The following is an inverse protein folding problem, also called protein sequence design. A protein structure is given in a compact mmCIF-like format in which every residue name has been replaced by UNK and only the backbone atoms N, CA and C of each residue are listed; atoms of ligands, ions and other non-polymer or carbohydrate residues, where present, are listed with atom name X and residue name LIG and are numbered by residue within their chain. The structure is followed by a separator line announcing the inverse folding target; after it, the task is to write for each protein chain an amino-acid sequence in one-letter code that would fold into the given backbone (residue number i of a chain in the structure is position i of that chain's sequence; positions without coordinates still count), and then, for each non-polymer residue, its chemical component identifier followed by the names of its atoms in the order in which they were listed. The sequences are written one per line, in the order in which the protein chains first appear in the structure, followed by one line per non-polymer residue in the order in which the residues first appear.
data_IF_841000493628
#
_entry.id   IF_841000493628
#
_cell.length_a   1.000
_cell.length_b   1.000
_cell.length_c   1.000
_cell.angle_alpha   90.00
_cell.angle_beta   90.00
_cell.angle_gamma   90.00
#
_symmetry.space_group_name_H-M   'P 1'
#
loop_
_entity.id
_entity.type
_entity.pdbx_description
1 polymer ?
#
# COMPACT_ATOMS: atom_id res chain seq x y z
N UNK A 1 31.77 48.55 -32.40
CA UNK A 1 31.32 47.75 -33.90
C UNK A 1 31.40 46.62 -33.89
N UNK A 2 30.97 45.41 -34.36
CA UNK A 2 30.04 44.05 -33.87
C UNK A 2 30.83 42.83 -34.51
N UNK A 3 31.18 42.10 -34.14
CA UNK A 3 31.04 40.54 -35.26
C UNK A 3 30.57 39.27 -34.37
N UNK A 4 29.31 38.82 -34.26
CA UNK A 4 28.23 37.58 -34.82
C UNK A 4 29.17 36.46 -33.98
N UNK A 5 28.46 35.60 -33.81
CA UNK A 5 27.65 33.84 -33.76
C UNK A 5 28.36 32.88 -34.21
N UNK A 6 28.58 31.66 -34.27
CA UNK A 6 27.04 31.09 -33.55
C UNK A 6 27.81 29.80 -33.07
N UNK A 7 27.18 29.58 -32.07
CA UNK A 7 27.12 28.28 -31.18
C UNK A 7 25.60 28.06 -30.63
N UNK A 8 24.84 28.32 -31.29
CA UNK A 8 23.16 27.20 -30.46
C UNK A 8 23.68 25.92 -30.62
N UNK A 9 23.32 25.51 -29.41
CA UNK A 9 23.08 24.16 -28.98
C UNK A 9 22.25 23.90 -28.60
N UNK A 10 20.82 23.92 -28.61
CA UNK A 10 19.56 23.31 -28.52
C UNK A 10 20.17 22.13 -27.84
N UNK A 11 20.57 21.96 -26.56
CA UNK A 11 20.03 20.33 -25.99
C UNK A 11 19.43 20.77 -24.65
N UNK A 12 18.03 19.73 -25.04
CA UNK A 12 16.38 19.54 -24.95
C UNK A 12 16.70 19.02 -23.33
N UNK A 13 15.94 19.53 -22.52
CA UNK A 13 15.74 19.09 -21.00
C UNK A 13 15.67 17.40 -20.80
N UNK A 14 17.17 17.00 -20.88
CA UNK A 14 17.79 15.39 -20.24
C UNK A 14 17.06 15.57 -18.54
N UNK A 15 15.40 15.52 -18.55
CA UNK A 15 14.72 14.53 -17.60
C UNK A 15 15.44 13.76 -16.92
N UNK A 16 16.38 13.76 -16.31
CA UNK A 16 17.18 12.58 -15.67
C UNK A 16 16.22 11.59 -15.00
N UNK A 17 15.23 10.63 -14.92
CA UNK A 17 14.69 9.69 -15.08
C UNK A 17 15.52 9.14 -14.18
N UNK A 18 15.79 9.35 -12.99
CA UNK A 18 16.32 8.40 -12.19
C UNK A 18 15.42 7.17 -11.84
N UNK A 19 16.11 5.89 -12.62
CA UNK A 19 15.82 4.90 -12.55
C UNK A 19 16.30 4.55 -11.15
N UNK A 20 16.04 4.86 -9.84
CA UNK A 20 16.16 4.57 -8.85
C UNK A 20 15.89 2.63 -8.63
N UNK A 21 16.95 1.75 -8.64
CA UNK A 21 16.34 0.68 -8.72
C UNK A 21 15.79 0.46 -7.01
N UNK A 22 15.04 0.03 -7.26
CA UNK A 22 13.97 -0.10 -6.63
C UNK A 22 14.22 -1.69 -5.71
N UNK A 23 14.73 -1.45 -4.45
CA UNK A 23 14.83 -2.83 -3.65
C UNK A 23 13.68 -2.79 -4.14
N UNK A 24 13.02 -4.90 -4.01
CA UNK A 24 12.00 -5.32 -3.81
C UNK A 24 11.06 -4.36 -2.40
N UNK A 25 10.30 -3.52 -2.47
CA UNK A 25 10.51 -1.96 -1.85
C UNK A 25 8.84 -1.63 -1.12
N UNK A 26 8.41 -1.44 -0.54
CA UNK A 26 6.65 -1.06 -0.41
C UNK A 26 6.38 -0.48 -1.36
N UNK A 27 5.27 -0.65 -1.75
CA UNK A 27 4.55 -0.40 -3.03
C UNK A 27 4.56 1.35 -2.46
N UNK A 28 4.50 2.13 -3.73
CA UNK A 28 4.49 3.62 -3.23
C UNK A 28 2.80 3.63 -2.69
N UNK A 29 3.17 4.79 -1.67
CA UNK A 29 2.17 5.22 -1.15
C UNK A 29 0.69 5.73 -1.52
N UNK A 30 0.94 6.06 -2.70
CA UNK A 30 -0.67 6.46 -3.55
C UNK A 30 -1.30 5.18 -4.14
N UNK A 31 -0.62 3.75 -4.48
CA UNK A 31 -1.28 2.85 -4.87
C UNK A 31 -1.20 2.16 -3.45
N UNK A 32 -0.67 1.93 -2.34
CA UNK A 32 -1.13 1.36 -0.77
C UNK A 32 -2.38 2.06 -0.21
N UNK A 33 -2.88 3.61 -0.93
CA UNK A 33 -4.01 4.02 -0.64
C UNK A 33 -4.94 3.74 -1.20
N UNK A 34 -4.78 3.48 -2.62
CA UNK A 34 -6.01 2.56 -3.40
C UNK A 34 -6.56 1.63 -3.22
N UNK A 35 -5.27 0.52 -2.89
CA UNK A 35 -5.98 -0.60 -2.36
C UNK A 35 -6.24 -0.78 -0.81
N UNK A 36 -6.30 -0.10 0.02
CA UNK A 36 -6.53 0.43 1.07
C UNK A 36 -8.13 0.57 1.06
N UNK A 37 -8.45 1.38 -0.38
CA UNK A 37 -9.79 2.08 -0.54
C UNK A 37 -10.93 1.02 -0.70
N UNK A 38 -10.18 0.16 -1.44
CA UNK A 38 -11.10 -1.42 -1.75
C UNK A 38 -10.98 -2.31 -1.29
N UNK A 39 -10.36 -2.60 -0.29
CA UNK A 39 -10.60 -3.57 0.34
C UNK A 39 -11.10 -2.99 2.04
N UNK A 40 -10.91 -1.69 2.18
CA UNK A 40 -11.82 -0.86 3.30
C UNK A 40 -13.78 -1.11 2.59
N UNK A 41 -13.52 -0.92 1.83
CA UNK A 41 -14.66 -1.38 0.97
C UNK A 41 -15.52 -2.71 0.67
N UNK A 42 -14.65 -3.94 0.45
CA UNK A 42 -14.73 -5.09 1.07
C UNK A 42 -14.79 -5.64 2.07
N UNK A 43 -14.36 -5.06 3.39
CA UNK A 43 -14.36 -5.28 4.57
C UNK A 43 -15.06 -4.83 5.56
N UNK A 44 -16.56 -4.25 4.85
CA UNK A 44 -17.42 -3.66 5.54
C UNK A 44 -17.44 -2.26 6.39
N UNK A 45 -15.97 -1.58 5.82
CA UNK A 45 -15.30 -0.64 6.87
C UNK A 45 -15.13 0.45 5.54
N UNK A 46 -15.86 1.13 4.68
CA UNK A 46 -16.28 1.87 3.39
C UNK A 46 -15.59 3.14 4.20
N UNK A 47 -14.27 3.72 3.40
CA UNK A 47 -13.61 5.19 3.77
C UNK A 47 -13.31 5.12 4.73
N UNK A 48 -13.12 3.93 5.94
CA UNK A 48 -12.27 4.74 7.11
C UNK A 48 -11.55 3.12 6.85
N UNK A 49 -9.79 3.87 7.93
CA UNK A 49 -8.64 2.76 7.96
C UNK A 49 -8.29 3.22 9.36
N UNK A 50 -7.72 1.74 10.26
CA UNK A 50 -6.99 2.25 11.38
C UNK A 50 -5.65 2.60 10.45
N UNK A 51 -4.96 3.61 10.68
CA UNK A 51 -3.02 3.90 10.11
C UNK A 51 -3.01 4.92 10.71
N UNK A 52 -1.76 4.69 10.90
CA UNK A 52 -0.56 5.92 11.72
C UNK A 52 0.74 6.32 10.58
N UNK A 53 0.66 5.36 9.37
CA UNK A 53 1.58 5.92 8.67
C UNK A 53 0.95 7.17 7.81
N UNK A 54 1.89 8.36 8.31
CA UNK A 54 1.75 9.83 8.00
C UNK A 54 1.31 10.00 6.14
N UNK A 55 2.37 8.87 5.61
CA UNK A 55 2.13 9.46 4.01
C UNK A 55 1.11 8.09 3.52
N UNK A 56 0.90 7.34 3.99
CA UNK A 56 -0.43 6.71 3.27
C UNK A 56 -1.39 7.19 3.84
N UNK A 57 -1.42 7.78 5.73
CA UNK A 57 -2.67 9.02 5.67
C UNK A 57 -3.13 10.18 4.36
N UNK A 58 -1.60 10.83 4.33
CA UNK A 58 -2.43 11.75 3.26
C UNK A 58 -2.96 11.47 1.94
N UNK A 59 -2.40 10.05 1.41
CA UNK A 59 -2.86 10.22 0.27
C UNK A 59 -4.34 9.22 0.08
N UNK A 60 -4.23 8.36 1.58
CA UNK A 60 -6.17 8.15 1.78
C UNK A 60 -6.90 9.41 2.08
N UNK A 61 -6.80 10.25 2.39
CA UNK A 61 -7.39 11.20 2.73
C UNK A 61 -8.06 12.00 1.36
N UNK A 62 -6.49 12.48 0.63
CA UNK A 62 -6.74 12.53 -0.91
C UNK A 62 -8.37 11.83 -1.90
N UNK A 63 -8.46 10.70 -1.60
CA UNK A 63 -9.20 9.68 -2.17
C UNK A 63 -10.17 9.55 -1.14
N UNK A 64 -10.39 10.01 -0.04
CA UNK A 64 -12.07 10.02 0.37
C UNK A 64 -11.54 9.26 1.98
N UNK A 65 -10.99 8.13 2.11
CA UNK A 65 -10.74 7.33 2.90
C UNK A 65 -10.10 8.46 4.29
N UNK A 66 -11.00 8.38 5.45
CA UNK A 66 -10.55 8.92 6.45
C UNK A 66 -10.03 7.93 7.48
N UNK A 67 -8.97 8.54 8.39
CA UNK A 67 -8.27 7.88 9.71
C UNK A 67 -9.20 7.59 10.88
N UNK A 68 -9.47 6.35 11.19
CA UNK A 68 -10.72 6.20 12.26
C UNK A 68 -9.93 4.64 12.79
N UNK A 69 -9.09 5.17 14.37
CA UNK A 69 -8.39 4.01 14.70
C UNK A 69 -9.54 3.05 15.64
N UNK A 70 -10.79 3.26 15.21
CA UNK A 70 -11.96 2.24 15.71
C UNK A 70 -12.00 1.48 14.15
N UNK A 71 -11.71 1.71 13.26
CA UNK A 71 -11.71 0.78 12.22
C UNK A 71 -11.91 -0.78 11.97
N UNK A 72 -12.15 -1.53 11.22
CA UNK A 72 -11.96 -2.78 11.22
C UNK A 72 -10.16 -3.26 10.57
N UNK A 73 -10.45 -2.44 9.62
CA UNK A 73 -9.45 -2.58 8.52
C UNK A 73 -8.04 -1.46 9.12
N UNK A 74 -6.84 -2.34 9.22
CA UNK A 74 -5.84 -1.03 9.53
C UNK A 74 -4.95 -1.73 8.99
N UNK A 75 -4.00 -0.60 8.52
CA UNK A 75 -2.78 -0.40 8.04
C UNK A 75 -1.67 -0.49 9.07
N UNK A 76 -0.51 -1.45 9.13
CA UNK A 76 0.47 -1.79 9.78
C UNK A 76 1.94 -2.41 8.77
N UNK A 77 2.82 -2.05 9.85
CA UNK A 77 4.14 -2.50 9.30
C UNK A 77 4.92 -2.82 11.11
N UNK A 78 5.76 -3.99 10.69
CA UNK A 78 6.82 -4.28 11.53
C UNK A 78 6.00 -4.98 12.66
N UNK A 79 6.64 -4.16 14.06
CA UNK A 79 5.99 -4.50 15.42
C UNK A 79 4.65 -4.30 15.15
N UNK A 80 3.98 -3.06 14.63
CA UNK A 80 2.18 -2.94 14.54
C UNK A 80 1.58 -3.90 14.47
N UNK A 81 2.01 -4.55 13.37
CA UNK A 81 1.25 -5.30 12.70
C UNK A 81 0.56 -6.58 13.83
N UNK A 82 1.46 -6.93 15.27
CA UNK A 82 1.05 -7.55 16.19
C UNK A 82 0.15 -7.35 17.06
N UNK A 83 0.58 -5.92 17.42
CA UNK A 83 -0.96 -4.83 18.55
C UNK A 83 -2.23 -5.44 17.63
N UNK A 84 -1.61 -4.84 16.32
CA UNK A 84 -3.25 -4.71 15.52
C UNK A 84 -4.14 -5.73 15.38
N UNK A 85 -3.16 -7.33 15.06
CA UNK A 85 -4.03 -8.06 15.34
C UNK A 85 -4.63 -8.70 16.64
N UNK A 86 -3.98 -8.43 17.41
CA UNK A 86 -4.41 -8.64 19.08
C UNK A 86 -5.34 -7.79 18.99
N UNK A 87 -5.85 -6.38 19.06
CA UNK A 87 -6.81 -5.58 18.99
C UNK A 87 -8.01 -6.52 17.69
N UNK A 88 -7.87 -7.44 17.13
CA UNK A 88 -8.79 -7.79 16.13
C UNK A 88 -9.06 -7.15 15.02
N UNK A 89 -8.12 -6.62 14.61
CA UNK A 89 -8.30 -5.63 13.41
C UNK A 89 -7.73 -6.42 12.10
N UNK A 90 -8.65 -6.29 10.86
CA UNK A 90 -8.35 -6.99 9.77
C UNK A 90 -6.15 -5.90 9.26
N UNK A 91 -5.85 -6.63 9.59
CA UNK A 91 -4.61 -5.75 9.21
C UNK A 91 -3.82 -6.45 7.92
N UNK A 92 -3.47 -5.10 7.42
CA UNK A 92 -3.19 -4.92 5.89
C UNK A 92 -1.43 -4.42 5.82
N UNK A 93 -0.34 -5.06 5.46
CA UNK A 93 1.01 -4.81 5.56
C UNK A 93 1.66 -4.97 4.17
N UNK A 94 2.69 -3.99 4.62
CA UNK A 94 3.42 -3.83 3.31
C UNK A 94 4.77 -4.99 2.51
N UNK A 95 4.83 -5.99 3.76
CA UNK A 95 5.54 -7.22 3.59
C UNK A 95 5.39 -8.11 4.03
N UNK A 96 5.52 -9.07 3.34
CA UNK A 96 5.29 -10.66 3.77
C UNK A 96 5.96 -11.27 4.81
N UNK A 97 6.91 -10.63 5.22
CA UNK A 97 7.76 -11.19 6.87
C UNK A 97 6.57 -10.52 7.60
N UNK A 98 5.67 -9.44 7.66
CA UNK A 98 4.36 -9.69 8.54
C UNK A 98 3.42 -10.18 8.64
N UNK A 99 3.18 -11.01 7.39
CA UNK A 99 2.16 -12.23 7.88
C UNK A 99 2.17 -13.12 8.68
N UNK A 100 3.14 -13.67 9.12
CA UNK A 100 3.45 -14.60 10.07
C UNK A 100 3.18 -13.78 11.74
N UNK A 101 3.32 -12.36 11.50
CA UNK A 101 3.32 -11.37 12.92
C UNK A 101 2.03 -11.38 12.96
N UNK A 102 0.82 -11.15 12.21
CA UNK A 102 -0.39 -10.79 12.26
C UNK A 102 -1.16 -10.34 11.02
N UNK A 103 -0.44 -10.21 10.02
CA UNK A 103 -0.76 -9.16 8.86
C UNK A 103 -1.82 -10.44 8.26
N UNK A 104 -2.97 -10.18 7.91
CA UNK A 104 -3.80 -10.56 6.77
C UNK A 104 -3.53 -10.52 5.34
N UNK A 105 -3.40 -9.54 4.98
CA UNK A 105 -2.98 -9.10 3.70
C UNK A 105 -1.68 -8.79 3.36
N UNK A 106 -0.67 -9.04 2.52
CA UNK A 106 0.67 -8.29 2.63
C UNK A 106 0.26 -7.69 1.10
N UNK A 107 0.65 -6.90 0.77
CA UNK A 107 0.44 -5.78 -0.72
C UNK A 107 2.30 -5.53 -0.84
N UNK A 108 2.75 -6.52 -2.01
CA UNK A 108 4.01 -6.40 -2.29
C UNK A 108 4.62 -6.07 -3.73
N UNK A 109 5.56 -5.04 -4.19
CA UNK A 109 6.03 -5.39 -5.70
C UNK A 109 6.57 -6.18 -5.81
N UNK A 110 6.28 -7.11 -6.80
CA UNK A 110 7.14 -8.21 -7.36
C UNK A 110 7.44 -8.06 -8.78
N UNK A 111 8.41 -7.67 -9.65
CA UNK A 111 8.68 -7.52 -10.79
C UNK A 111 8.07 -6.57 -11.62
N UNK A 112 7.95 -5.33 -10.78
CA UNK A 112 7.64 -3.93 -11.02
C UNK A 112 5.76 -4.11 -11.22
N UNK A 113 5.23 -5.11 -10.31
CA UNK A 113 3.84 -5.24 -10.40
C UNK A 113 2.86 -5.44 -8.84
N UNK A 114 2.17 -5.06 -8.80
CA UNK A 114 1.65 -5.30 -6.98
C UNK A 114 1.05 -6.74 -6.98
N UNK A 115 1.42 -7.48 -6.04
CA UNK A 115 1.19 -8.72 -5.73
C UNK A 115 0.30 -8.56 -4.33
N UNK A 116 -0.69 -9.30 -4.03
CA UNK A 116 -1.36 -9.71 -3.27
C UNK A 116 -0.95 -10.39 -2.12
N UNK A 117 -0.99 -11.15 -1.29
CA UNK A 117 -0.69 -12.26 -0.80
C UNK A 117 -1.90 -12.42 0.87
N UNK A 118 -2.09 -13.69 0.88
CA UNK A 118 -3.48 -13.58 1.58
C UNK A 118 -3.17 -14.88 2.24
N UNK A 119 -3.12 -14.57 4.03
CA UNK A 119 -2.87 -15.18 4.98
C UNK A 119 -4.40 -15.51 5.53
N UNK A 120 -5.01 -17.05 4.95
CA UNK A 120 -6.19 -17.05 5.05
C UNK A 120 -6.59 -16.91 6.99
N UNK A 121 -5.57 -17.96 7.64
CA UNK A 121 -5.89 -18.14 9.02
C UNK A 121 -5.76 -16.80 10.00
N UNK A 122 -5.41 -15.35 9.81
CA UNK A 122 -5.34 -14.01 9.87
C UNK A 122 -6.55 -13.39 9.49
N UNK A 123 -7.02 -13.90 8.32
CA UNK A 123 -8.59 -13.60 7.88
C UNK A 123 -9.80 -13.93 8.51
N UNK A 124 -9.45 -14.97 8.60
CA UNK A 124 -10.86 -15.55 9.30
C UNK A 124 -10.74 -15.34 11.25
N UNK A 125 -9.33 -15.23 11.66
CA UNK A 125 -9.23 -14.69 12.79
C UNK A 125 -9.57 -13.16 13.15
N UNK A 126 -10.01 -12.33 12.81
CA UNK A 126 -9.93 -10.70 11.90
C UNK A 126 -11.54 -11.07 11.67
N UNK A 127 -12.15 -11.94 11.28
CA UNK A 127 -13.96 -11.70 11.34
C UNK A 127 -14.00 -11.25 10.03
N UNK A 128 -13.21 -11.19 9.22
CA UNK A 128 -13.51 -10.23 8.13
C UNK A 128 -14.22 -10.99 6.70
N UNK A 129 -15.04 -11.19 5.72
CA UNK A 129 -15.76 -11.66 4.92
C UNK A 129 -14.75 -10.86 3.89
N UNK A 130 -13.65 -11.51 2.58
CA UNK A 130 -13.33 -10.68 1.92
C UNK A 130 -14.35 -10.83 0.52
N UNK A 131 -14.91 -10.39 -0.65
CA UNK A 131 -15.37 -10.29 -1.91
C UNK A 131 -14.40 -11.20 -2.55
N UNK A 132 -15.04 -12.29 -3.42
CA UNK A 132 -14.47 -13.56 -4.09
C UNK A 132 -13.45 -12.76 -5.26
N UNK A 133 -13.75 -11.54 -5.60
CA UNK A 133 -12.41 -10.60 -6.32
C UNK A 133 -11.06 -10.82 -5.85
N UNK A 134 -11.66 -10.26 -4.60
CA UNK A 134 -10.11 -10.12 -4.10
C UNK A 134 -9.21 -11.48 -3.28
N UNK A 135 -9.94 -12.28 -3.31
CA UNK A 135 -9.93 -14.40 -2.87
C UNK A 135 -9.01 -14.60 -4.69
N UNK A 136 -9.59 -14.26 -5.73
CA UNK A 136 -9.42 -14.49 -6.93
C UNK A 136 -7.86 -14.22 -7.27
N UNK A 137 -7.90 -12.16 -6.99
CA UNK A 137 -6.52 -11.68 -7.34
C UNK A 137 -5.41 -11.96 -6.15
N UNK A 138 -5.47 -12.56 -5.51
CA UNK A 138 -4.34 -12.73 -4.33
C UNK A 138 -4.10 -14.09 -4.01
N UNK A 139 -2.64 -14.44 -3.72
CA UNK A 139 -2.05 -15.26 -3.65
C UNK A 139 -2.30 -16.35 -2.22
N UNK A 140 -2.68 -17.30 -2.08
CA UNK A 140 -2.96 -18.08 -0.91
C UNK A 140 -1.81 -18.41 0.35
N UNK A 141 -1.64 -17.93 1.13
CA UNK A 141 -0.84 -18.54 2.03
C UNK A 141 -1.22 -19.33 3.42
#
# INVERSE_FOLDING_TARGET
MPVRSPFSCFCAGALMLAAAALPAGDLPAPVQAKFLKILCAAAGSPGKVACKDSDVLAELEKIGVAQDAGAKVAWGRGGEVKTLKAAGKFVICPKLEDLPAGGSIAVVEEGGKPQIYLHMGNIAASGVTLADSVLKIGKRL
#
